data_IF_052894753883
#
_entry.id   IF_052894753883
#
_cell.length_a   1.000
_cell.length_b   1.000
_cell.length_c   1.000
_cell.angle_alpha   90.00
_cell.angle_beta   90.00
_cell.angle_gamma   90.00
#
_symmetry.space_group_name_H-M   'P 1'
#
loop_
_entity.id
_entity.type
_entity.pdbx_description
1 polymer ?
#
# COMPACT_ATOMS: atom_id res chain seq x y z
N UNK A 1 14.14 15.66 -46.41
CA UNK A 1 15.26 15.80 -46.28
C UNK A 1 15.04 17.71 -44.75
N UNK A 2 14.92 16.98 -43.46
CA UNK A 2 15.76 17.41 -42.71
C UNK A 2 15.55 18.91 -41.90
N UNK A 3 15.72 18.83 -40.89
CA UNK A 3 15.43 18.34 -39.46
C UNK A 3 15.12 19.45 -38.51
N UNK A 4 14.33 19.21 -37.46
CA UNK A 4 14.16 19.84 -35.84
C UNK A 4 13.86 21.26 -36.07
N UNK A 5 12.48 22.27 -36.52
CA UNK A 5 12.22 23.33 -35.57
C UNK A 5 12.19 22.84 -34.00
N UNK A 6 13.26 23.41 -33.48
CA UNK A 6 12.47 24.29 -31.74
C UNK A 6 11.71 23.91 -31.06
N UNK A 7 12.31 24.32 -29.91
CA UNK A 7 11.46 24.14 -28.24
C UNK A 7 12.24 23.98 -27.87
N UNK A 8 13.44 25.14 -27.16
CA UNK A 8 12.95 26.04 -26.06
C UNK A 8 12.86 24.98 -24.72
N UNK A 9 13.55 24.55 -23.90
CA UNK A 9 14.08 24.07 -22.44
C UNK A 9 12.21 24.66 -21.59
N UNK A 10 11.46 23.97 -21.53
CA UNK A 10 10.82 24.12 -20.03
C UNK A 10 10.76 22.84 -19.36
N UNK A 11 12.22 22.73 -18.09
CA UNK A 11 12.30 21.53 -17.81
C UNK A 11 11.22 22.05 -16.37
N UNK A 12 9.99 21.23 -17.17
CA UNK A 12 8.51 21.10 -16.01
C UNK A 12 8.69 19.82 -15.28
N UNK A 13 9.72 19.56 -14.39
CA UNK A 13 10.23 18.72 -13.57
C UNK A 13 8.78 19.17 -12.21
N UNK A 14 7.68 18.16 -12.66
CA UNK A 14 6.62 17.92 -12.12
C UNK A 14 6.92 17.48 -10.77
N UNK A 15 7.53 17.91 -9.78
CA UNK A 15 7.51 17.08 -8.27
C UNK A 15 6.06 16.94 -7.73
N UNK A 16 5.38 16.12 -7.98
CA UNK A 16 4.21 15.81 -7.62
C UNK A 16 3.86 14.52 -7.42
N UNK A 17 4.29 13.20 -7.58
CA UNK A 17 3.82 11.81 -7.28
C UNK A 17 4.34 10.97 -5.82
N UNK A 18 4.94 11.44 -4.86
CA UNK A 18 5.06 11.02 -3.79
C UNK A 18 4.66 11.51 -2.37
N UNK A 19 3.34 11.88 -2.48
CA UNK A 19 2.44 12.47 -1.44
C UNK A 19 1.28 11.76 -0.95
N UNK A 20 0.89 10.89 -1.65
CA UNK A 20 -0.41 9.80 -1.33
C UNK A 20 -0.04 8.68 -1.50
N UNK A 21 1.26 7.74 -1.27
CA UNK A 21 1.23 6.47 -1.25
C UNK A 21 1.64 6.44 0.81
N UNK A 22 1.82 7.35 1.51
CA UNK A 22 2.28 7.51 2.55
C UNK A 22 1.72 6.91 3.72
N UNK A 23 0.64 6.56 3.69
CA UNK A 23 -0.59 6.35 5.16
C UNK A 23 -0.79 4.94 5.38
N UNK A 24 -1.00 4.33 4.31
CA UNK A 24 -1.31 2.44 4.27
C UNK A 24 -0.48 1.85 5.41
N UNK A 25 1.05 2.04 5.56
CA UNK A 25 1.77 1.72 5.89
C UNK A 25 1.99 2.01 7.50
N UNK A 26 1.45 3.52 7.52
CA UNK A 26 1.41 3.55 9.33
C UNK A 26 0.44 2.85 9.98
N UNK A 27 -0.92 3.07 9.58
CA UNK A 27 -2.20 2.08 9.37
C UNK A 27 -1.92 0.44 10.04
N UNK A 28 -0.76 -0.17 9.09
CA UNK A 28 -0.54 -1.43 9.50
C UNK A 28 0.39 -1.03 10.40
N UNK A 29 1.12 -0.40 10.90
CA UNK A 29 2.19 -0.74 11.66
C UNK A 29 1.66 -0.57 13.51
N UNK A 30 0.96 0.33 13.55
CA UNK A 30 0.16 0.83 14.79
C UNK A 30 -0.78 -0.84 15.44
N UNK A 31 -1.00 -1.52 14.34
CA UNK A 31 -1.69 -3.12 15.42
C UNK A 31 -0.32 -4.28 15.24
N UNK A 32 -0.26 -4.37 13.92
CA UNK A 32 1.03 -5.18 13.31
C UNK A 32 2.64 -5.26 13.91
N UNK A 33 3.28 -4.35 14.48
CA UNK A 33 4.56 -3.70 14.74
C UNK A 33 5.11 -3.15 13.45
N UNK A 34 5.60 -2.27 13.72
CA UNK A 34 6.62 -1.81 12.70
C UNK A 34 7.66 -3.17 12.20
N UNK A 35 8.01 -4.05 13.15
CA UNK A 35 8.82 -5.42 12.47
C UNK A 35 7.78 -6.55 11.57
N UNK A 36 6.40 -6.13 11.82
CA UNK A 36 5.65 -7.05 11.73
C UNK A 36 5.23 -7.86 12.57
N UNK A 37 5.73 -7.80 13.56
CA UNK A 37 5.40 -8.61 14.73
C UNK A 37 4.27 -7.89 15.55
N UNK A 38 3.29 -8.78 16.15
CA UNK A 38 1.87 -8.09 16.53
C UNK A 38 2.32 -8.25 18.37
N UNK A 39 1.46 -6.88 18.23
CA UNK A 39 2.19 -6.81 20.35
C UNK A 39 1.11 -7.46 21.47
N UNK A 40 -0.30 -7.80 20.46
CA UNK A 40 -0.98 -8.74 21.46
C UNK A 40 -1.55 -10.32 20.89
N UNK A 41 -2.26 -10.53 21.36
CA UNK A 41 -2.16 -12.69 21.20
C UNK A 41 -3.52 -12.05 19.84
N UNK A 42 -4.16 -11.35 19.82
CA UNK A 42 -5.59 -11.19 18.36
C UNK A 42 -4.57 -10.32 17.28
N UNK A 43 -3.48 -10.42 17.31
CA UNK A 43 -2.98 -9.51 16.30
C UNK A 43 -1.74 -10.27 15.34
N UNK A 44 -2.26 -10.74 14.31
CA UNK A 44 -1.45 -11.49 13.52
C UNK A 44 0.23 -10.78 13.79
N UNK A 45 0.87 -11.88 13.60
CA UNK A 45 2.21 -11.48 12.87
C UNK A 45 2.62 -11.39 11.36
N UNK A 46 2.62 -10.40 10.33
CA UNK A 46 2.85 -10.32 9.16
C UNK A 46 4.57 -10.72 9.01
N UNK A 47 5.00 -10.53 10.07
CA UNK A 47 6.80 -11.18 9.54
C UNK A 47 7.00 -12.88 9.31
N UNK A 48 7.78 -13.09 8.33
CA UNK A 48 7.65 -14.19 7.68
C UNK A 48 6.69 -14.90 6.74
N UNK A 49 5.48 -14.19 6.67
CA UNK A 49 4.72 -14.48 5.59
C UNK A 49 4.97 -14.88 4.31
N UNK A 50 4.33 -15.67 3.33
CA UNK A 50 4.88 -14.93 2.20
C UNK A 50 4.07 -13.86 1.64
N UNK A 51 4.61 -13.26 0.36
CA UNK A 51 4.48 -11.78 -0.20
C UNK A 51 2.54 -12.32 -0.66
N UNK A 52 2.60 -13.23 -1.41
CA UNK A 52 1.57 -14.04 -2.33
C UNK A 52 0.24 -14.20 -1.18
N UNK A 53 0.55 -14.90 0.09
CA UNK A 53 -0.50 -15.38 0.74
C UNK A 53 -0.75 -13.62 1.53
N UNK A 54 0.13 -13.09 2.03
CA UNK A 54 -0.55 -11.24 2.43
C UNK A 54 -1.40 -10.92 1.25
N UNK A 55 -0.66 -10.57 0.22
CA UNK A 55 -1.85 -9.93 -0.64
C UNK A 55 -3.11 -10.70 -0.89
N UNK A 56 -3.09 -11.88 -1.21
CA UNK A 56 -4.56 -12.63 -1.02
C UNK A 56 -5.27 -12.71 0.22
N UNK A 57 -4.67 -12.54 1.55
CA UNK A 57 -5.61 -11.89 2.33
C UNK A 57 -6.19 -10.89 2.57
N UNK A 58 -5.39 -9.68 1.96
CA UNK A 58 -5.43 -7.89 1.69
C UNK A 58 -6.95 -8.20 0.77
N UNK A 59 -6.96 -8.84 -0.43
CA UNK A 59 -7.88 -9.80 -1.10
C UNK A 59 -9.41 -9.80 -0.75
N UNK A 60 -9.20 -10.91 0.08
CA UNK A 60 -10.09 -11.47 0.84
C UNK A 60 -10.65 -10.69 1.66
N UNK A 61 -10.26 -10.18 2.38
CA UNK A 61 -10.86 -9.06 3.25
C UNK A 61 -11.39 -7.86 2.31
N UNK A 62 -11.02 -7.19 1.08
CA UNK A 62 -11.50 -6.00 0.66
C UNK A 62 -12.92 -6.55 -0.08
N UNK A 63 -13.16 -8.19 -0.63
CA UNK A 63 -13.84 -8.73 -1.12
C UNK A 63 -14.98 -9.13 -0.24
N UNK A 64 -14.68 -9.31 0.23
CA UNK A 64 -15.79 -9.85 1.62
C UNK A 64 -15.67 -11.21 1.98
N UNK A 65 -14.94 -11.73 1.38
CA UNK A 65 -14.24 -13.50 0.97
C UNK A 65 -14.02 -13.88 2.72
N UNK A 66 -13.20 -12.88 3.47
CA UNK A 66 -12.91 -12.62 4.82
C UNK A 66 -13.15 -11.60 5.54
N UNK A 67 -13.97 -11.84 6.63
CA UNK A 67 -14.61 -10.79 7.07
C UNK A 67 -13.63 -10.70 8.24
N UNK A 68 -13.63 -9.45 9.27
CA UNK A 68 -13.03 -8.76 10.15
C UNK A 68 -13.37 -7.40 10.66
N UNK A 69 -13.87 -7.06 11.84
CA UNK A 69 -14.19 -5.81 11.99
C UNK A 69 -12.96 -4.68 12.38
N UNK A 70 -11.73 -5.26 12.59
CA UNK A 70 -10.52 -4.66 12.76
C UNK A 70 -9.85 -4.25 11.20
N UNK A 71 -10.01 -5.31 10.06
CA UNK A 71 -9.45 -5.29 8.36
C UNK A 71 -10.23 -4.50 7.78
N UNK A 72 -11.59 -4.32 7.85
CA UNK A 72 -12.50 -4.37 6.51
C UNK A 72 -12.45 -2.62 6.86
N UNK A 73 -12.47 -1.46 7.58
CA UNK A 73 -12.26 -0.44 7.13
C UNK A 73 -10.62 0.19 6.97
N UNK A 74 -9.44 -0.96 7.02
CA UNK A 74 -8.44 -0.41 6.79
C UNK A 74 -8.16 -1.00 5.38
N UNK A 75 -8.87 -2.07 5.23
CA UNK A 75 -8.45 -2.73 3.59
C UNK A 75 -9.33 -2.28 2.46
N UNK A 76 -10.33 -1.06 2.83
CA UNK A 76 -10.78 -0.71 1.83
C UNK A 76 -10.10 0.69 1.17
N UNK A 77 -8.98 0.98 1.98
CA UNK A 77 -8.22 2.45 1.19
C UNK A 77 -7.01 1.42 0.95
N UNK A 78 -6.57 0.35 0.41
CA UNK A 78 -5.95 -0.19 0.16
C UNK A 78 -5.85 0.05 -0.96
N UNK A 79 -4.83 0.13 -2.08
CA UNK A 79 -5.08 0.23 -3.97
C UNK A 79 -5.03 -1.52 -4.07
N UNK A 80 -5.38 -1.44 -4.85
CA UNK A 80 -5.17 -2.43 -6.03
C UNK A 80 -4.36 -2.85 -7.37
N UNK A 81 -3.06 -2.52 -6.65
CA UNK A 81 -1.79 -2.37 -7.60
C UNK A 81 -1.20 -3.79 -8.37
#
# INVERSE_FOLDING_TARGET
MNIKRIIVGLAAISLTHTALANNIMEACIDCHGFDGVGRENTIPNLRGQPKAYLEAQVLAFKSGHRTSSFMEPIVHDVADD
#
